data_IF_687615668329
#
_entry.id   IF_687615668329
#
_cell.length_a   1.000
_cell.length_b   1.000
_cell.length_c   1.000
_cell.angle_alpha   90.00
_cell.angle_beta   90.00
_cell.angle_gamma   90.00
#
_symmetry.space_group_name_H-M   'P 1'
#
loop_
_entity.id
_entity.type
_entity.pdbx_description
1 polymer ?
#
# COMPACT_ATOMS: atom_id res chain seq x y z
N UNK A 1 12.63 23.62 -15.14
CA UNK A 1 12.16 23.11 -16.58
C UNK A 1 11.93 21.69 -16.50
N UNK A 2 10.91 21.63 -16.63
CA UNK A 2 10.90 19.54 -17.02
C UNK A 2 10.74 19.33 -18.10
N UNK A 3 12.06 18.80 -18.82
CA UNK A 3 12.45 17.99 -19.76
C UNK A 3 11.36 16.54 -20.24
N UNK A 4 10.50 16.91 -20.70
CA UNK A 4 9.97 15.71 -21.54
C UNK A 4 10.98 14.71 -22.46
N UNK A 5 10.84 13.90 -21.74
CA UNK A 5 12.18 12.59 -22.25
C UNK A 5 10.99 11.48 -23.20
N UNK A 6 11.18 11.91 -24.47
CA UNK A 6 10.63 10.75 -25.38
C UNK A 6 11.75 9.85 -25.88
N UNK A 7 11.60 8.38 -26.09
CA UNK A 7 12.01 7.09 -26.08
C UNK A 7 11.33 6.72 -27.38
N UNK A 8 11.99 6.17 -28.52
CA UNK A 8 11.26 5.66 -30.01
C UNK A 8 11.98 3.96 -29.34
N UNK A 9 10.66 3.59 -29.31
CA UNK A 9 10.26 1.96 -29.30
C UNK A 9 10.24 1.79 -30.69
N UNK A 10 10.82 0.70 -31.26
CA UNK A 10 10.71 0.31 -32.34
C UNK A 10 10.08 -0.79 -32.13
N UNK A 11 8.74 -1.44 -32.68
CA UNK A 11 7.79 -2.60 -32.65
C UNK A 11 8.11 -3.38 -33.77
N UNK A 12 8.54 -4.86 -34.25
CA UNK A 12 8.21 -5.18 -34.82
C UNK A 12 7.39 -6.24 -34.95
N UNK A 13 5.98 -6.14 -35.67
CA UNK A 13 4.98 -7.07 -35.69
C UNK A 13 5.22 -7.91 -36.83
N UNK A 14 5.41 -9.02 -36.50
CA UNK A 14 5.38 -10.37 -37.84
C UNK A 14 3.24 -11.22 -38.17
N UNK A 15 3.29 -10.51 -39.05
CA UNK A 15 1.97 -11.13 -39.59
C UNK A 15 2.30 -12.09 -40.63
N UNK A 16 1.74 -13.38 -40.24
CA UNK A 16 2.34 -14.86 -40.79
C UNK A 16 0.77 -14.98 -41.63
N UNK A 17 0.53 -15.44 -42.51
CA UNK A 17 -0.51 -16.06 -43.74
C UNK A 17 0.12 -17.54 -43.85
N UNK A 18 -0.60 -18.31 -43.58
CA UNK A 18 0.18 -19.79 -43.97
C UNK A 18 1.41 -19.46 -43.54
N UNK A 19 2.66 -20.22 -44.65
CA UNK A 19 3.62 -20.07 -44.65
C UNK A 19 4.84 -18.64 -45.12
N UNK A 20 4.03 -17.46 -45.02
CA UNK A 20 4.24 -16.05 -45.52
C UNK A 20 3.77 -15.42 -44.60
N UNK A 21 5.39 -15.14 -43.95
CA UNK A 21 5.41 -14.23 -43.08
C UNK A 21 5.46 -12.99 -43.53
N UNK A 22 5.35 -11.68 -43.52
CA UNK A 22 5.22 -10.45 -43.49
C UNK A 22 5.60 -9.69 -41.80
N UNK A 23 7.05 -8.86 -42.17
CA UNK A 23 7.26 -8.00 -40.94
C UNK A 23 6.71 -6.85 -41.10
N UNK A 24 6.11 -6.33 -40.17
CA UNK A 24 5.87 -4.57 -40.44
C UNK A 24 6.45 -4.15 -38.84
N UNK A 25 7.45 -3.06 -39.39
CA UNK A 25 8.10 -2.53 -38.17
C UNK A 25 7.27 -1.00 -37.77
N UNK A 26 7.19 -0.88 -36.80
CA UNK A 26 6.98 0.77 -36.48
C UNK A 26 7.28 1.49 -35.52
N UNK A 27 7.35 2.55 -35.25
CA UNK A 27 8.16 3.13 -34.35
C UNK A 27 6.50 3.74 -33.36
N UNK A 28 7.13 3.47 -32.14
CA UNK A 28 6.08 3.96 -31.16
C UNK A 28 6.70 5.28 -30.34
N UNK A 29 6.74 6.12 -30.56
CA UNK A 29 6.77 7.39 -29.39
C UNK A 29 6.18 6.81 -27.93
N UNK A 30 7.28 6.73 -26.92
CA UNK A 30 6.41 6.07 -25.52
C UNK A 30 7.10 7.56 -24.87
N UNK A 31 5.99 8.52 -24.25
CA UNK A 31 6.56 9.70 -23.16
C UNK A 31 7.07 8.42 -22.17
N UNK A 32 8.31 8.87 -21.70
CA UNK A 32 8.70 8.42 -20.13
C UNK A 32 7.94 10.14 -19.57
N UNK A 33 7.39 9.63 -18.37
CA UNK A 33 6.74 10.15 -17.64
C UNK A 33 8.03 10.40 -16.59
N UNK A 34 7.92 11.69 -16.98
CA UNK A 34 9.07 11.88 -15.36
C UNK A 34 8.99 11.32 -14.50
N UNK A 35 10.00 11.71 -13.74
CA UNK A 35 9.68 10.61 -12.10
C UNK A 35 8.84 11.15 -11.33
N UNK A 36 8.23 12.24 -11.66
CA UNK A 36 7.76 13.13 -10.44
C UNK A 36 9.14 13.25 -9.19
N UNK A 37 8.09 14.18 -7.94
CA UNK A 37 9.45 14.17 -7.11
C UNK A 37 9.91 12.90 -5.98
N UNK A 38 10.10 11.74 -7.25
CA UNK A 38 10.51 10.67 -6.23
C UNK A 38 12.23 10.40 -5.91
N UNK A 39 12.40 10.36 -4.62
CA UNK A 39 13.81 10.36 -4.08
C UNK A 39 14.66 9.22 -4.45
N UNK A 40 16.09 9.80 -4.69
CA UNK A 40 16.91 8.80 -5.08
C UNK A 40 17.33 7.64 -4.26
N UNK A 41 16.39 7.90 -3.11
CA UNK A 41 16.92 6.87 -1.91
C UNK A 41 15.21 7.06 -0.90
N UNK A 42 14.60 6.00 -0.60
CA UNK A 42 13.83 5.56 -0.13
C UNK A 42 13.63 5.58 1.32
N UNK A 43 14.97 5.96 2.13
CA UNK A 43 15.61 4.88 3.13
C UNK A 43 14.77 6.28 3.84
N UNK A 44 13.87 6.61 4.95
CA UNK A 44 13.36 7.64 5.76
C UNK A 44 12.50 8.01 5.31
N UNK A 45 11.77 8.30 3.91
CA UNK A 45 10.82 8.53 3.18
C UNK A 45 9.54 9.08 3.54
N UNK A 46 9.10 8.35 4.42
CA UNK A 46 7.57 8.49 5.46
C UNK A 46 8.32 9.29 6.68
N UNK A 47 7.47 10.60 6.66
CA UNK A 47 8.15 11.43 8.12
C UNK A 47 7.68 10.85 9.10
N UNK A 48 6.24 9.97 9.42
CA UNK A 48 5.51 9.50 11.06
C UNK A 48 5.64 8.19 10.19
N UNK A 49 5.51 7.28 11.24
CA UNK A 49 4.45 6.31 11.66
C UNK A 49 3.56 6.37 11.41
N UNK A 50 2.29 5.41 10.92
CA UNK A 50 1.20 5.50 10.72
C UNK A 50 0.11 5.40 11.97
N UNK A 51 0.86 5.19 13.16
CA UNK A 51 -0.05 5.07 14.67
C UNK A 51 1.14 6.27 15.30
N UNK A 52 0.78 6.43 16.66
CA UNK A 52 1.47 7.61 17.31
C UNK A 52 2.67 6.83 17.64
N UNK A 53 3.00 5.37 18.10
CA UNK A 53 4.00 4.99 18.37
C UNK A 53 4.54 3.43 17.56
N UNK A 54 5.31 3.17 17.05
CA UNK A 54 5.48 1.55 16.57
C UNK A 54 5.79 0.77 17.91
N UNK A 55 5.79 1.16 19.28
CA UNK A 55 6.15 0.82 20.35
C UNK A 55 4.46 -0.08 20.57
N UNK A 56 3.41 0.59 19.83
CA UNK A 56 1.84 0.35 19.97
C UNK A 56 1.69 -1.42 19.46
N UNK A 57 2.76 -1.65 18.32
CA UNK A 57 2.49 -2.63 17.69
C UNK A 57 3.29 -3.82 17.99
N UNK A 58 2.82 -4.95 18.45
CA UNK A 58 2.76 -6.56 18.53
C UNK A 58 3.42 -7.36 17.88
N UNK A 59 2.83 -7.23 16.63
CA UNK A 59 3.50 -8.31 15.51
C UNK A 59 2.59 -7.36 14.22
N UNK A 60 3.87 -7.87 13.40
CA UNK A 60 3.68 -7.32 12.05
C UNK A 60 3.24 -8.40 10.72
N UNK A 61 2.27 -8.21 10.15
CA UNK A 61 2.25 -9.03 9.28
C UNK A 61 3.00 -8.68 7.49
N UNK A 62 3.77 -9.43 6.91
CA UNK A 62 4.06 -9.12 5.59
C UNK A 62 3.58 -8.52 4.78
N UNK A 63 4.31 -7.32 3.93
CA UNK A 63 4.22 -7.24 3.48
C UNK A 63 3.05 -7.65 2.12
N UNK A 64 3.47 -8.86 1.60
CA UNK A 64 2.48 -9.76 1.03
C UNK A 64 2.57 -10.81 1.10
N UNK A 65 1.19 -11.65 1.52
CA UNK A 65 0.18 -12.52 2.42
C UNK A 65 0.17 -13.58 0.57
N UNK A 66 0.74 -14.75 0.43
CA UNK A 66 -0.01 -16.10 -0.11
C UNK A 66 -1.30 -16.21 0.28
N UNK A 67 -1.47 -17.24 -0.79
CA UNK A 67 -1.88 -16.82 -1.78
C UNK A 67 -2.88 -15.68 -2.62
N UNK A 68 -3.42 -14.41 -1.65
CA UNK A 68 -4.66 -13.72 -2.18
C UNK A 68 -4.69 -12.85 -1.24
N UNK A 69 -4.21 -12.14 -0.34
CA UNK A 69 -4.24 -10.79 0.14
C UNK A 69 -2.70 -10.10 0.04
N UNK A 70 -2.84 -8.82 -0.69
CA UNK A 70 -1.98 -7.72 -0.81
C UNK A 70 -2.11 -6.61 0.51
N UNK A 71 -0.90 -6.03 0.87
CA UNK A 71 -0.75 -5.64 2.10
C UNK A 71 -0.43 -5.97 3.30
N UNK A 72 0.19 -5.46 4.19
CA UNK A 72 1.03 -5.68 5.09
C UNK A 72 -0.09 -5.36 6.47
N UNK A 73 0.29 -5.80 7.63
CA UNK A 73 -0.52 -5.22 8.97
C UNK A 73 -0.13 -5.24 9.88
N UNK A 74 -0.26 -3.72 10.94
CA UNK A 74 -0.47 -3.89 11.76
C UNK A 74 -1.21 -4.18 13.18
N UNK A 75 -0.30 -5.34 13.92
CA UNK A 75 -1.51 -6.09 14.84
C UNK A 75 -0.88 -4.81 16.23
N UNK A 76 -1.97 -4.67 16.90
CA UNK A 76 -2.13 -3.87 17.84
C UNK A 76 -2.40 -4.55 19.01
N UNK A 77 -2.03 -3.82 20.31
CA UNK A 77 -2.45 -4.55 21.64
C UNK A 77 -3.99 -4.92 21.78
N UNK A 78 -4.57 -5.89 22.30
CA UNK A 78 -6.34 -6.35 22.59
C UNK A 78 -6.77 -5.25 23.24
N UNK A 79 -7.93 -5.01 22.35
CA UNK A 79 -9.12 -3.71 23.16
C UNK A 79 -8.10 -2.19 23.18
N UNK A 80 -7.03 -2.14 22.43
CA UNK A 80 -6.39 -1.20 22.20
C UNK A 80 -7.16 -0.68 20.91
N UNK A 81 -7.97 0.53 20.06
CA UNK A 81 -8.80 0.43 19.25
C UNK A 81 -9.07 2.11 18.87
N UNK A 82 -8.85 2.98 20.10
CA UNK A 82 -8.71 4.15 20.22
C UNK A 82 -7.80 4.43 19.49
N UNK A 83 -7.36 4.31 18.66
CA UNK A 83 -5.66 4.79 18.80
C UNK A 83 -5.70 6.11 16.99
N UNK A 84 -5.13 7.24 17.15
CA UNK A 84 -4.78 8.26 16.36
C UNK A 84 -4.39 7.59 14.88
N UNK A 85 -4.55 7.75 13.71
CA UNK A 85 -4.42 6.99 12.89
C UNK A 85 -3.91 8.28 11.37
N UNK A 86 -2.79 8.22 11.21
CA UNK A 86 -1.87 9.53 10.83
C UNK A 86 -1.14 9.21 9.22
N UNK A 87 -1.55 10.45 8.41
CA UNK A 87 -0.48 10.01 7.19
C UNK A 87 0.99 9.73 7.59
N UNK A 88 1.58 9.03 6.82
CA UNK A 88 2.84 8.84 7.10
C UNK A 88 3.82 9.83 6.25
N UNK A 89 3.42 10.44 5.05
CA UNK A 89 4.15 11.36 3.74
C UNK A 89 2.59 12.26 2.98
N UNK A 90 3.19 13.31 2.81
CA UNK A 90 2.37 14.36 2.02
C UNK A 90 1.76 13.47 0.66
N UNK A 91 0.52 13.10 0.72
CA UNK A 91 -0.13 12.31 -0.26
C UNK A 91 -1.64 12.70 -0.60
N UNK A 92 -2.39 12.55 -2.07
CA UNK A 92 -3.46 13.15 -1.80
C UNK A 92 -4.53 11.26 -1.97
N UNK A 93 -5.48 11.56 -1.02
CA UNK A 93 -6.48 10.69 -1.21
C UNK A 93 -7.11 10.81 -2.56
N UNK A 94 -7.55 9.43 -3.34
CA UNK A 94 -8.03 9.08 -4.35
C UNK A 94 -9.10 8.32 -4.37
N UNK A 95 -8.86 7.08 -3.74
CA UNK A 95 -9.87 6.14 -3.69
C UNK A 95 -9.83 5.99 -2.18
N UNK A 96 -11.11 4.97 -1.73
CA UNK A 96 -11.61 4.78 -0.78
C UNK A 96 -12.70 3.83 -0.39
N UNK A 97 -12.66 2.94 0.50
CA UNK A 97 -13.82 1.82 0.56
C UNK A 97 -14.18 2.29 2.01
N UNK A 98 -15.94 1.73 2.03
CA UNK A 98 -16.44 1.81 3.48
C UNK A 98 -17.63 0.31 3.35
N UNK A 99 -16.99 -0.56 4.11
CA UNK A 99 -17.72 -1.59 3.95
C UNK A 99 -18.16 -2.34 5.35
N UNK A 100 -19.13 -3.41 5.68
CA UNK A 100 -19.70 -3.65 6.72
C UNK A 100 -18.92 -5.03 6.75
N UNK A 101 -17.67 -5.22 7.92
CA UNK A 101 -16.47 -6.30 8.17
C UNK A 101 -17.70 -6.77 9.68
N UNK A 102 -17.79 -8.04 9.58
CA UNK A 102 -18.25 -8.77 10.51
C UNK A 102 -17.32 -9.12 11.75
N UNK A 103 -17.89 -8.28 13.12
CA UNK A 103 -17.41 -8.76 13.79
C UNK A 103 -17.35 -9.42 14.76
N UNK A 104 -16.36 -10.06 15.98
CA UNK A 104 -16.61 -10.95 16.26
C UNK A 104 -17.43 -11.70 17.61
N UNK A 105 -18.35 -10.78 17.72
CA UNK A 105 -19.98 -10.96 18.17
C UNK A 105 -21.26 -10.85 17.44
N UNK A 106 -20.68 -11.21 16.15
CA UNK A 106 -22.02 -11.48 15.02
C UNK A 106 -22.88 -10.21 14.64
N UNK A 107 -22.23 -8.34 15.34
CA UNK A 107 -22.14 -7.23 15.07
C UNK A 107 -21.77 -6.79 13.66
N UNK A 108 -22.05 -6.40 12.66
CA UNK A 108 -21.22 -5.84 11.75
C UNK A 108 -20.56 -4.39 12.06
N UNK A 109 -19.29 -4.29 11.83
CA UNK A 109 -18.77 -2.94 12.05
C UNK A 109 -18.51 -2.18 10.80
N UNK A 110 -18.74 -0.89 11.01
CA UNK A 110 -17.94 -0.14 9.18
C UNK A 110 -17.02 -0.08 9.59
N UNK A 111 -16.13 -0.38 8.79
CA UNK A 111 -14.68 0.17 8.43
C UNK A 111 -14.31 0.89 6.63
N UNK A 112 -13.13 1.18 6.86
CA UNK A 112 -12.90 2.26 5.86
C UNK A 112 -11.46 1.45 5.49
N UNK A 113 -11.17 1.96 3.58
CA UNK A 113 -9.71 1.67 3.58
C UNK A 113 -9.68 3.01 2.97
N UNK A 114 -8.82 3.78 2.64
CA UNK A 114 -8.40 4.52 1.81
C UNK A 114 -6.68 4.51 0.68
N UNK A 115 -6.77 4.94 0.04
CA UNK A 115 -5.85 4.55 -1.31
C UNK A 115 -5.39 6.29 -0.94
N UNK A 116 -3.89 6.46 -1.10
CA UNK A 116 -3.43 7.67 -1.56
C UNK A 116 -2.09 7.74 -2.58
N UNK A 117 -2.15 8.88 -3.63
CA UNK A 117 -0.98 9.07 -4.47
C UNK A 117 -0.24 9.83 -3.93
N UNK A 118 1.22 9.65 -3.96
CA UNK A 118 2.37 10.17 -3.47
C UNK A 118 2.82 11.56 -4.50
N UNK A 119 3.37 12.67 -4.18
CA UNK A 119 4.07 13.04 -5.60
C UNK A 119 4.99 12.14 -6.29
N UNK A 120 5.77 11.11 -5.74
CA UNK A 120 6.00 10.38 -6.36
C UNK A 120 5.56 9.63 -7.44
N UNK A 121 5.46 10.00 -8.92
CA UNK A 121 4.36 9.28 -9.54
C UNK A 121 4.68 7.84 -9.63
N UNK A 122 3.48 7.04 -9.81
CA UNK A 122 3.62 5.65 -9.69
C UNK A 122 3.56 4.88 -8.61
N UNK A 123 3.83 5.99 -7.13
CA UNK A 123 4.35 5.32 -6.04
C UNK A 123 2.38 5.27 -5.22
N UNK A 124 2.51 4.56 -4.41
CA UNK A 124 0.84 4.68 -4.13
C UNK A 124 0.68 3.75 -2.83
N UNK A 125 -0.11 3.76 -1.61
CA UNK A 125 -0.09 3.26 -0.27
C UNK A 125 -1.65 3.37 0.36
N UNK A 126 -1.99 2.25 0.82
CA UNK A 126 -3.15 1.97 1.41
C UNK A 126 -3.09 1.93 2.82
N UNK A 127 -4.18 2.86 3.58
CA UNK A 127 -4.16 2.01 4.89
C UNK A 127 -6.05 1.75 5.10
N UNK A 128 -6.06 0.60 5.98
CA UNK A 128 -7.14 -0.25 6.00
C UNK A 128 -7.26 -0.29 7.39
N UNK A 129 -8.78 -0.99 7.34
CA UNK A 129 -9.62 -1.27 8.61
C UNK A 129 -9.48 -0.18 9.50
N UNK A 130 -9.59 1.28 9.33
CA UNK A 130 -10.10 2.09 9.70
C UNK A 130 -11.14 2.43 9.88
N UNK A 131 -11.90 2.62 11.35
CA UNK A 131 -13.06 3.26 11.71
C UNK A 131 -12.77 4.94 12.79
N UNK A 132 -14.26 5.82 12.68
CA UNK A 132 -14.59 6.89 13.35
C UNK A 132 -13.08 7.64 12.61
N UNK A 133 -13.80 7.53 10.87
CA UNK A 133 -12.41 8.92 10.09
C UNK A 133 -13.08 9.98 10.52
N UNK A 134 -12.06 11.53 10.71
CA UNK A 134 -12.35 12.91 10.67
C UNK A 134 -13.16 12.80 9.71
N UNK A 135 -13.91 13.83 9.98
CA UNK A 135 -15.38 14.46 9.57
C UNK A 135 -15.03 14.96 7.56
N UNK A 136 -13.88 15.24 7.74
CA UNK A 136 -13.77 15.68 6.23
C UNK A 136 -14.04 14.64 5.28
N UNK A 137 -13.22 13.26 5.50
CA UNK A 137 -12.77 12.21 4.96
C UNK A 137 -14.24 11.49 4.68
N UNK A 138 -14.94 11.37 6.09
CA UNK A 138 -16.18 10.55 6.15
C UNK A 138 -17.22 11.20 5.22
N UNK A 139 -17.34 12.54 5.18
CA UNK A 139 -18.14 12.90 4.36
C UNK A 139 -18.10 12.54 3.19
N UNK A 140 -17.25 12.08 2.58
CA UNK A 140 -16.70 11.97 1.11
C UNK A 140 -17.42 10.21 0.73
N UNK A 141 -17.70 9.22 1.72
CA UNK A 141 -18.33 8.16 1.37
C UNK A 141 -19.69 8.54 1.45
N UNK A 142 -20.57 8.71 0.31
CA UNK A 142 -21.79 9.10 0.13
C UNK A 142 -22.89 7.20 0.19
N UNK A 143 -22.24 6.43 0.09
CA UNK A 143 -23.41 5.22 -0.32
C UNK A 143 -23.26 4.91 1.20
N UNK A 144 -24.57 4.05 1.21
CA UNK A 144 -24.48 2.88 2.30
C UNK A 144 -23.07 1.71 2.34
N UNK A 145 -22.66 1.36 3.56
CA UNK A 145 -21.77 0.30 3.61
C UNK A 145 -21.78 -0.81 3.47
N UNK A 146 -21.21 -2.21 2.56
CA UNK A 146 -22.22 -2.96 2.08
C UNK A 146 -20.95 -4.26 2.44
N UNK A 147 -21.51 -5.83 2.30
CA UNK A 147 -20.30 -6.67 3.11
C UNK A 147 -18.83 -7.10 1.99
N UNK A 148 -19.20 -6.37 0.95
CA UNK A 148 -18.11 -6.27 0.15
C UNK A 148 -16.98 -5.14 0.38
N UNK A 149 -16.04 -5.25 -0.09
CA UNK A 149 -14.91 -4.07 -0.06
C UNK A 149 -14.75 -3.59 -1.07
N UNK A 150 -15.48 -2.75 -1.66
CA UNK A 150 -16.05 -1.94 -3.43
C UNK A 150 -15.06 -0.50 -2.73
N UNK A 151 -13.96 -0.55 -3.80
CA UNK A 151 -13.22 0.75 -4.12
C UNK A 151 -14.02 1.72 -4.26
N UNK A 152 -14.27 2.63 -4.68
CA UNK A 152 -14.73 4.27 -5.25
C UNK A 152 -13.50 5.26 -4.65
N UNK A 153 -14.06 5.82 -6.57
CA UNK A 153 -13.06 6.62 -6.20
C UNK A 153 -14.14 8.01 -5.90
N UNK A 154 -13.17 8.97 -5.00
CA UNK A 154 -13.16 10.21 -4.33
C UNK A 154 -12.52 11.34 -4.82
N UNK A 155 -13.51 12.18 -4.65
CA UNK A 155 -12.73 13.88 -5.18
C UNK A 155 -10.98 13.95 -4.37
N UNK A 156 -10.30 14.32 -5.03
CA UNK A 156 -8.72 14.11 -4.70
C UNK A 156 -9.19 15.74 -3.30
N UNK A 157 -8.25 14.91 -2.63
CA UNK A 157 -8.40 15.66 -1.47
C UNK A 157 -6.54 15.52 -0.39
N UNK A 158 -6.00 16.77 -0.63
CA UNK A 158 -4.65 16.80 -0.38
C UNK A 158 -4.60 17.00 1.08
N UNK A 159 -3.52 16.33 1.98
CA UNK A 159 -3.15 15.88 3.30
C UNK A 159 -1.58 15.78 2.93
N UNK A 160 -1.25 16.90 4.45
CA UNK A 160 0.33 16.79 5.01
C UNK A 160 0.73 15.31 5.86
N UNK A 161 2.24 15.04 5.61
CA UNK A 161 2.53 13.92 7.05
C UNK A 161 2.05 14.42 8.40
N UNK A 162 1.76 13.68 8.70
CA UNK A 162 0.91 13.61 10.25
C UNK A 162 -0.41 14.06 10.62
N UNK A 163 -1.00 14.51 9.15
CA UNK A 163 -2.52 14.94 9.38
C UNK A 163 -3.20 13.29 10.21
N UNK A 164 -4.67 14.18 10.63
CA UNK A 164 -4.98 12.85 11.30
C UNK A 164 -6.21 12.44 10.37
N UNK A 165 -6.04 11.08 9.78
CA UNK A 165 -7.37 10.31 8.99
C UNK A 165 -8.56 9.64 9.96
N UNK A 166 -8.60 9.00 11.03
CA UNK A 166 -8.91 8.34 12.00
C UNK A 166 -8.87 8.46 13.25
N UNK A 167 -9.51 8.64 14.32
CA UNK A 167 -9.63 8.28 15.63
C UNK A 167 -10.02 7.05 16.36
N UNK A 168 -9.87 5.93 15.50
CA UNK A 168 -10.11 4.49 15.50
C UNK A 168 -10.07 3.46 14.60
N UNK A 169 -9.56 2.16 14.78
CA UNK A 169 -9.09 1.27 14.16
C UNK A 169 -10.37 0.26 14.32
N UNK A 170 -10.67 -0.12 13.21
CA UNK A 170 -11.06 -1.37 13.49
C UNK A 170 -10.70 -3.00 13.29
N UNK A 171 -11.41 -3.99 13.12
CA UNK A 171 -10.82 -5.39 12.39
C UNK A 171 -10.47 -6.11 13.81
N UNK A 172 -11.54 -6.57 14.71
CA UNK A 172 -11.72 -7.10 15.74
C UNK A 172 -11.58 -9.06 15.80
N UNK A 173 -10.45 -9.91 14.72
CA UNK A 173 -10.30 -11.02 15.42
C UNK A 173 -9.58 -11.14 16.69
N UNK A 174 -10.67 -12.35 17.34
CA UNK A 174 -10.02 -12.73 18.43
C UNK A 174 -9.42 -11.95 19.51
N UNK A 175 -9.93 -10.38 19.49
CA UNK A 175 -9.96 -9.38 20.07
C UNK A 175 -8.76 -8.67 19.90
N UNK A 176 -8.29 -9.16 19.01
CA UNK A 176 -6.75 -8.03 18.53
C UNK A 176 -7.48 -7.15 17.57
N UNK A 177 -7.22 -5.86 17.32
CA UNK A 177 -7.25 -4.86 16.17
C UNK A 177 -5.80 -4.74 15.13
N UNK A 178 -6.04 -4.27 14.31
CA UNK A 178 -5.32 -3.95 12.93
C UNK A 178 -5.55 -2.84 12.09
N UNK A 179 -4.18 -2.40 11.89
CA UNK A 179 -4.13 -1.24 10.73
C UNK A 179 -3.59 -2.27 9.46
N UNK A 180 -4.45 -2.34 8.44
CA UNK A 180 -3.87 -2.40 6.93
C UNK A 180 -3.04 -1.64 6.49
N UNK A 181 -1.85 -1.95 6.30
CA UNK A 181 -1.22 -1.26 5.42
C UNK A 181 -0.09 -1.55 4.26
N UNK A 182 -0.04 -1.09 3.03
CA UNK A 182 0.79 -1.46 1.89
C UNK A 182 1.22 -0.24 0.82
N UNK A 183 2.17 -0.77 0.11
CA UNK A 183 2.83 0.59 -0.30
C UNK A 183 3.10 -0.38 -2.10
N UNK A 184 2.22 0.25 -2.91
CA UNK A 184 2.57 0.32 -4.33
C UNK A 184 3.43 0.58 -5.03
N UNK A 185 4.27 0.38 -5.92
CA UNK A 185 5.43 1.17 -7.08
C UNK A 185 4.69 -0.11 -8.32
N UNK A 186 4.00 0.93 -9.21
CA UNK A 186 3.18 1.00 -10.38
C UNK A 186 4.24 0.66 -11.26
N UNK A 187 5.89 1.82 -11.48
CA UNK A 187 6.53 1.66 -12.28
C UNK A 187 7.90 0.49 -12.22
N UNK A 188 7.55 -0.39 -10.76
CA UNK A 188 8.74 -1.27 -10.89
C UNK A 188 9.54 -0.97 -10.68
N UNK A 189 10.26 0.31 -10.11
CA UNK A 189 11.88 0.73 -9.88
C UNK A 189 12.19 0.22 -8.21
N UNK A 190 11.32 -0.38 -7.73
CA UNK A 190 11.80 -1.45 -6.52
C UNK A 190 11.83 -2.80 -6.88
N UNK A 191 12.57 -3.39 -5.76
CA UNK A 191 12.00 -4.99 -5.77
C UNK A 191 10.82 -4.96 -5.43
N UNK A 192 9.87 -5.82 -6.15
CA UNK A 192 8.63 -6.21 -5.61
C UNK A 192 8.11 -7.65 -5.90
N UNK A 193 6.84 -7.69 -5.70
CA UNK A 193 6.14 -9.28 -5.25
C UNK A 193 6.65 -10.16 -6.87
N UNK A 194 6.59 -11.33 -6.69
CA UNK A 194 6.84 -12.17 -8.17
C UNK A 194 5.34 -12.22 -7.97
N UNK A 195 4.05 -12.44 -7.15
CA UNK A 195 2.94 -12.95 -7.60
C UNK A 195 2.15 -12.10 -8.48
N UNK A 196 1.63 -12.76 -9.64
CA UNK A 196 0.78 -12.12 -10.48
C UNK A 196 -0.23 -11.09 -10.02
N UNK A 197 -0.25 -11.25 -8.99
CA UNK A 197 -1.79 -10.19 -8.30
C UNK A 197 -1.43 -9.69 -7.48
N UNK A 198 -0.31 -9.24 -7.13
CA UNK A 198 0.27 -8.02 -6.24
C UNK A 198 1.85 -7.70 -6.49
N UNK A 199 2.53 -7.74 -7.98
CA UNK A 199 3.69 -8.13 -8.79
C UNK A 199 4.20 -6.25 -8.44
N UNK A 200 2.97 -5.35 -8.61
CA UNK A 200 3.73 -4.08 -7.71
C UNK A 200 3.52 -3.36 -6.39
N UNK A 201 3.69 -4.81 -5.31
CA UNK A 201 3.59 -4.60 -3.97
C UNK A 201 5.14 -4.43 -3.86
N UNK A 202 5.84 -3.54 -2.51
CA UNK A 202 7.32 -3.49 -2.52
C UNK A 202 7.39 -3.33 -0.72
N UNK A 203 8.49 -3.83 -0.39
CA UNK A 203 8.43 -3.79 0.77
C UNK A 203 8.61 -2.22 1.64
N UNK A 204 7.76 -1.82 2.18
CA UNK A 204 7.73 -0.47 2.59
C UNK A 204 8.48 -0.13 4.41
N UNK A 205 9.26 -1.31 4.88
CA UNK A 205 9.78 -0.92 6.32
C UNK A 205 10.91 0.02 6.31
N UNK A 206 11.46 -0.09 4.81
CA UNK A 206 12.85 0.69 4.58
C UNK A 206 12.17 1.94 4.44
N UNK A 207 10.93 2.64 3.86
CA UNK A 207 10.77 3.71 4.10
C UNK A 207 10.21 4.54 5.35
N UNK A 208 10.69 4.18 6.24
CA UNK A 208 10.67 4.50 7.65
C UNK A 208 11.77 4.74 8.50
N UNK A 209 12.12 5.80 9.54
CA UNK A 209 13.45 5.90 9.93
C UNK A 209 14.26 4.38 9.69
N UNK A 210 15.33 4.14 9.73
CA UNK A 210 16.15 2.71 10.75
C UNK A 210 15.69 2.58 11.97
N UNK A 211 15.31 3.03 12.79
CA UNK A 211 14.84 2.57 14.44
C UNK A 211 13.16 2.10 13.67
N UNK A 212 12.55 2.47 13.29
CA UNK A 212 11.15 2.26 13.04
C UNK A 212 11.13 0.79 12.18
N UNK A 213 12.07 0.75 10.98
CA UNK A 213 12.13 -0.27 10.24
C UNK A 213 13.21 -1.19 10.84
N UNK A 214 13.78 -1.28 11.86
CA UNK A 214 14.14 -2.50 12.33
C UNK A 214 13.35 -3.04 13.63
N UNK A 215 12.51 -1.91 14.05
CA UNK A 215 11.42 -2.35 14.97
C UNK A 215 10.54 -3.49 14.08
N UNK A 216 10.36 -2.57 12.98
CA UNK A 216 9.16 -3.61 11.82
C UNK A 216 9.11 -4.71 11.66
N UNK A 217 10.94 -4.64 11.36
CA UNK A 217 11.46 -6.01 10.66
C UNK A 217 11.20 -6.91 12.07
N UNK A 218 11.49 -6.64 13.40
CA UNK A 218 12.06 -7.44 14.10
C UNK A 218 10.43 -7.89 15.08
N UNK A 219 9.38 -7.09 14.51
CA UNK A 219 8.27 -8.10 15.20
C UNK A 219 7.24 -8.89 13.80
N UNK A 220 8.29 -8.66 12.88
CA UNK A 220 7.42 -9.43 11.48
C UNK A 220 7.16 -11.10 11.85
N UNK A 221 6.15 -11.25 11.66
CA UNK A 221 5.50 -13.09 11.73
C UNK A 221 5.67 -13.54 10.60
N UNK A 222 6.88 -14.28 10.80
CA UNK A 222 6.65 -15.44 10.15
C UNK A 222 5.91 -16.56 10.34
N UNK A 223 4.35 -16.50 9.62
CA UNK A 223 3.75 -17.00 9.35
C UNK A 223 3.91 -18.35 8.97
N UNK A 224 3.95 -19.54 9.32
CA UNK A 224 4.04 -20.91 8.90
C UNK A 224 3.76 -21.28 7.71
N UNK A 225 3.26 -20.70 6.78
CA UNK A 225 2.90 -20.82 5.58
C UNK A 225 4.70 -20.70 4.81
N UNK A 226 4.35 -21.87 3.65
CA UNK A 226 5.51 -22.11 2.58
C UNK A 226 6.28 -20.99 3.05
N UNK A 227 7.78 -21.18 2.54
CA UNK A 227 8.63 -19.85 2.64
C UNK A 227 8.47 -19.26 1.22
N UNK A 228 7.93 -17.84 1.69
CA UNK A 228 7.57 -17.18 0.37
C UNK A 228 9.01 -17.45 -0.64
N UNK A 229 9.88 -17.72 -1.18
CA UNK A 229 10.89 -17.95 -1.76
C UNK A 229 11.13 -16.25 -2.40
N UNK A 230 12.02 -15.94 -1.36
CA UNK A 230 12.51 -14.73 -1.41
C UNK A 230 11.13 -13.57 -0.84
N UNK A 231 10.97 -13.12 0.29
CA UNK A 231 10.16 -12.26 0.42
C UNK A 231 10.18 -10.68 0.29
N UNK A 232 9.03 -9.76 -0.53
CA UNK A 232 9.34 -8.60 -0.88
C UNK A 232 10.32 -7.93 0.16
N UNK A 233 10.24 -8.44 1.19
CA UNK A 233 11.42 -7.75 2.67
C UNK A 233 12.48 -8.77 2.16
N UNK A 234 13.75 -8.36 2.19
CA UNK A 234 15.04 -9.50 2.46
C UNK A 234 14.76 -9.66 3.73
N UNK A 235 15.43 -10.86 4.23
CA UNK A 235 15.91 -10.94 5.57
C UNK A 235 16.76 -10.60 6.15
N UNK A 236 16.60 -10.14 7.50
CA UNK A 236 17.96 -8.92 7.99
C UNK A 236 18.87 -10.20 8.35
N UNK A 237 19.81 -9.76 7.49
CA UNK A 237 20.99 -10.01 7.33
C UNK A 237 21.64 -10.14 8.97
N UNK A 238 21.30 -10.80 10.23
CA UNK A 238 21.84 -10.62 11.16
C UNK A 238 23.45 -11.08 10.81
N UNK A 239 23.99 -10.10 10.90
CA UNK A 239 25.90 -10.29 10.47
C UNK A 239 26.34 -10.45 11.95
N UNK A 240 26.81 -11.52 12.36
CA UNK A 240 27.81 -11.88 13.78
C UNK A 240 28.20 -10.98 14.17
#
# INVERSE_FOLDING_TARGET
EWGHFFDEIQVQLEECNGSDCSVATTTLEVELLARGDCPEDFTGWFKNFVLDSVDLVTDVGPPVRLPNEAGGYFRVTQGQNDLDVRLPIDATLTTGSRFLHPGTSGVSEIQYGLDFRTKCEGLRFGIGHLADLVDEISELFTTEPTEDTKVVDLPPLEFQAGDLLATAIGFRIDGNSFVGFGVNDDFLRMPTSKEPLFHNAVCYYGFFSPDIASDLLSKTVHQTYEPVEEGVCPPTTTTP
#
